data_IF_969830276669
#
_entry.id   IF_969830276669
#
_cell.length_a   1.000
_cell.length_b   1.000
_cell.length_c   1.000
_cell.angle_alpha   90.00
_cell.angle_beta   90.00
_cell.angle_gamma   90.00
#
_symmetry.space_group_name_H-M   'P 1'
#
loop_
_entity.id
_entity.type
_entity.pdbx_description
1 polymer ?
#
# COMPACT_ATOMS: atom_id res chain seq x y z
N UNK A 1 -15.09 21.16 14.85
CA UNK A 1 -14.12 22.26 14.45
C UNK A 1 -12.48 22.26 14.70
N UNK A 2 -11.56 21.85 14.02
CA UNK A 2 -10.13 21.71 14.10
C UNK A 2 -9.45 23.19 13.99
N UNK A 3 -9.89 23.99 14.63
CA UNK A 3 -8.63 25.20 14.97
C UNK A 3 -7.74 24.66 15.57
N UNK A 4 -7.04 24.18 15.75
CA UNK A 4 -5.85 23.74 16.27
C UNK A 4 -4.60 24.97 15.94
N UNK A 5 -4.58 25.78 15.32
CA UNK A 5 -3.73 26.64 14.52
C UNK A 5 -3.12 27.60 15.60
N UNK A 6 -3.97 27.96 16.89
CA UNK A 6 -3.51 28.65 18.12
C UNK A 6 -2.77 27.81 18.96
N UNK A 7 -2.33 27.02 18.76
CA UNK A 7 -1.69 25.81 19.41
C UNK A 7 0.24 25.96 18.66
N UNK A 8 -0.04 27.12 17.62
CA UNK A 8 1.51 26.94 16.83
C UNK A 8 1.80 28.18 17.64
N UNK A 9 3.68 27.91 17.52
CA UNK A 9 4.35 29.09 18.03
C UNK A 9 4.23 29.66 17.36
N UNK A 10 4.46 31.24 17.60
CA UNK A 10 3.99 32.49 17.18
C UNK A 10 5.13 33.08 15.78
N UNK A 11 6.67 32.24 16.39
CA UNK A 11 7.47 32.01 15.09
C UNK A 11 7.36 31.41 14.32
N UNK A 12 6.10 31.11 13.29
CA UNK A 12 6.02 29.90 11.75
C UNK A 12 6.98 29.87 11.26
N UNK A 13 8.08 29.08 10.92
CA UNK A 13 8.67 28.89 10.28
C UNK A 13 7.75 27.81 9.47
N UNK A 14 8.27 27.00 8.18
CA UNK A 14 7.45 26.11 7.60
C UNK A 14 7.37 25.03 8.36
N UNK A 15 9.02 24.89 8.89
CA UNK A 15 9.20 23.64 9.63
C UNK A 15 7.98 22.73 10.54
N UNK A 16 7.37 23.93 11.38
CA UNK A 16 6.17 23.84 12.45
C UNK A 16 4.96 23.70 11.83
N UNK A 17 4.61 24.15 10.28
CA UNK A 17 3.59 23.75 10.22
C UNK A 17 2.94 22.58 9.63
N UNK A 18 1.48 22.11 9.92
CA UNK A 18 1.45 20.81 9.48
C UNK A 18 0.55 21.74 7.98
N UNK A 19 0.36 20.61 6.92
CA UNK A 19 -0.13 20.56 5.62
C UNK A 19 -1.05 19.21 5.55
N UNK A 20 -2.66 19.74 5.30
CA UNK A 20 -3.42 18.92 4.55
C UNK A 20 -3.26 17.91 5.73
N UNK A 21 -3.52 16.57 5.58
CA UNK A 21 -4.03 15.38 6.57
C UNK A 21 -2.96 15.10 7.57
N UNK A 22 -1.72 16.08 7.58
CA UNK A 22 -0.83 15.69 8.17
C UNK A 22 -0.94 15.48 9.83
N UNK A 23 -1.48 16.77 10.21
CA UNK A 23 -2.17 16.66 11.78
C UNK A 23 -2.33 15.68 12.58
N UNK A 24 -3.84 14.98 11.33
CA UNK A 24 -4.48 13.48 11.84
C UNK A 24 -3.34 12.38 11.64
N UNK A 25 -2.78 12.40 10.85
CA UNK A 25 -1.75 11.05 10.68
C UNK A 25 -0.76 11.58 11.69
N UNK A 26 -0.10 12.89 11.95
CA UNK A 26 1.07 12.55 12.44
C UNK A 26 0.56 12.45 14.32
N UNK A 27 -0.98 13.15 14.42
CA UNK A 27 -0.81 12.86 15.69
C UNK A 27 -1.14 11.31 16.27
N UNK A 28 -1.79 10.65 14.90
CA UNK A 28 -2.51 9.12 15.54
C UNK A 28 -0.67 8.30 15.82
N UNK A 29 0.10 8.51 14.75
CA UNK A 29 0.92 8.44 14.76
C UNK A 29 1.70 7.96 16.28
N UNK A 30 1.46 9.41 16.72
CA UNK A 30 2.16 9.58 18.43
C UNK A 30 1.30 8.99 19.44
N UNK A 31 -0.06 8.85 18.91
CA UNK A 31 -0.80 7.98 20.05
C UNK A 31 -0.54 6.75 19.71
N UNK A 32 -0.11 6.15 18.70
CA UNK A 32 0.41 4.51 18.45
C UNK A 32 1.42 4.22 19.34
N UNK A 33 2.54 5.07 19.46
CA UNK A 33 3.78 5.79 19.88
C UNK A 33 3.60 5.56 21.71
N UNK A 34 2.81 6.14 22.13
CA UNK A 34 2.53 6.61 23.62
C UNK A 34 0.96 5.43 24.12
N UNK A 35 0.76 4.52 23.47
CA UNK A 35 0.06 3.66 23.80
C UNK A 35 -1.92 4.73 23.85
N UNK A 36 -2.27 5.93 23.44
CA UNK A 36 -3.22 6.50 24.42
C UNK A 36 -4.25 6.00 22.97
N UNK A 37 -5.79 6.58 23.40
CA UNK A 37 -7.06 6.13 22.61
C UNK A 37 -6.81 6.98 21.00
N UNK A 38 -6.74 6.20 19.96
CA UNK A 38 -6.71 6.43 18.74
C UNK A 38 -7.91 7.32 18.42
N UNK A 39 -7.21 8.84 17.85
CA UNK A 39 -8.08 9.97 17.35
C UNK A 39 -8.92 9.59 15.90
N UNK A 40 -7.77 9.54 14.66
CA UNK A 40 -8.09 9.50 13.75
C UNK A 40 -8.02 7.98 12.76
N UNK A 41 -9.26 7.78 12.60
CA UNK A 41 -9.55 6.09 12.22
C UNK A 41 -10.27 5.96 10.87
N UNK A 42 -10.60 7.03 10.12
CA UNK A 42 -11.08 6.54 8.66
C UNK A 42 -10.28 6.30 8.03
N UNK A 43 -8.73 5.59 8.25
CA UNK A 43 -7.79 4.76 7.26
C UNK A 43 -7.77 3.37 8.31
N UNK A 44 -7.02 2.48 7.58
CA UNK A 44 -6.35 0.93 8.26
C UNK A 44 -5.50 1.82 9.21
N UNK A 45 -4.79 0.95 10.02
CA UNK A 45 -3.39 1.54 10.89
C UNK A 45 -2.02 1.64 10.33
N UNK A 46 -1.51 0.51 9.15
CA UNK A 46 -0.19 0.25 8.68
C UNK A 46 0.06 1.95 8.51
N UNK A 47 -0.23 2.61 7.30
CA UNK A 47 0.49 3.68 7.07
C UNK A 47 0.79 4.83 8.44
N UNK A 48 0.35 4.44 9.52
CA UNK A 48 0.40 5.25 11.01
C UNK A 48 1.56 4.54 11.29
N UNK A 49 1.11 3.31 11.65
CA UNK A 49 2.42 2.37 12.32
C UNK A 49 3.48 2.62 11.77
N UNK A 50 3.66 2.97 10.22
CA UNK A 50 5.02 3.40 9.46
C UNK A 50 5.49 4.89 9.84
N UNK A 51 4.59 5.17 10.31
CA UNK A 51 5.02 6.93 10.76
C UNK A 51 5.60 7.22 12.07
N UNK A 52 4.82 5.99 12.89
CA UNK A 52 5.33 6.10 14.60
C UNK A 52 6.51 6.17 14.72
N UNK A 53 7.19 5.07 13.65
CA UNK A 53 8.63 4.60 13.75
C UNK A 53 9.36 5.00 13.96
N UNK A 54 9.67 6.81 12.87
CA UNK A 54 9.93 8.13 12.86
C UNK A 54 10.03 8.73 14.11
N UNK A 55 8.59 8.98 15.03
CA UNK A 55 8.28 9.44 15.61
C UNK A 55 9.06 8.83 16.83
N UNK A 56 9.03 7.46 17.15
CA UNK A 56 10.04 6.30 18.57
C UNK A 56 11.19 7.19 18.29
N UNK A 57 12.40 7.29 17.07
CA UNK A 57 13.38 7.38 16.90
C UNK A 57 13.97 8.72 17.28
N UNK A 58 12.88 9.77 16.28
CA UNK A 58 13.63 11.29 16.30
C UNK A 58 12.15 11.97 17.39
N UNK A 59 11.43 11.61 18.26
CA UNK A 59 10.63 12.50 18.76
C UNK A 59 9.27 12.43 18.40
N UNK A 60 8.50 13.12 18.90
CA UNK A 60 7.54 13.66 17.81
C UNK A 60 7.77 15.83 17.19
N UNK A 61 8.46 15.78 16.19
CA UNK A 61 8.96 16.35 16.09
C UNK A 61 8.66 16.89 14.28
N UNK A 62 8.72 17.65 13.55
CA UNK A 62 8.31 17.85 11.80
C UNK A 62 9.33 16.58 11.35
N UNK A 63 10.63 16.47 11.15
CA UNK A 63 11.66 15.21 11.30
C UNK A 63 11.04 14.17 11.70
N UNK A 64 11.02 13.50 12.71
CA UNK A 64 10.27 12.67 13.30
C UNK A 64 8.83 11.57 12.24
N UNK A 65 7.83 12.63 12.29
CA UNK A 65 6.73 11.70 11.24
C UNK A 65 6.74 12.06 9.91
N UNK A 66 7.66 13.29 9.18
CA UNK A 66 8.15 12.95 8.06
C UNK A 66 8.81 12.36 7.81
N UNK A 67 10.32 11.69 8.08
CA UNK A 67 11.21 10.94 7.86
C UNK A 67 10.50 9.48 7.22
N UNK A 68 9.73 8.76 7.31
CA UNK A 68 9.01 7.87 7.16
C UNK A 68 8.76 7.86 5.35
N UNK A 69 7.97 9.25 5.65
CA UNK A 69 6.78 9.59 4.25
C UNK A 69 8.17 9.39 3.72
N UNK A 70 9.10 10.56 3.75
CA UNK A 70 10.23 10.45 2.63
C UNK A 70 11.22 8.97 2.41
N UNK A 71 11.80 8.75 3.33
CA UNK A 71 12.46 7.13 2.95
C UNK A 71 11.00 6.89 1.62
N UNK A 72 9.46 6.39 2.21
CA UNK A 72 9.14 5.78 0.85
C UNK A 72 9.25 6.53 -0.24
N UNK A 73 9.11 7.84 -0.57
CA UNK A 73 9.32 8.66 -1.16
C UNK A 73 10.66 8.40 -2.06
N UNK A 74 11.49 8.65 -1.58
CA UNK A 74 13.07 7.97 -1.94
C UNK A 74 13.10 6.70 -2.48
N UNK A 75 12.57 5.74 -1.80
CA UNK A 75 12.23 4.20 -2.44
C UNK A 75 11.51 3.81 -3.72
N UNK A 76 10.49 4.69 -4.24
CA UNK A 76 9.74 4.57 -5.45
C UNK A 76 10.54 5.18 -6.72
N UNK A 77 11.53 5.67 -6.35
CA UNK A 77 12.41 5.91 -7.25
C UNK A 77 13.47 4.96 -7.95
N UNK A 78 14.09 3.92 -7.14
CA UNK A 78 14.48 2.67 -8.27
C UNK A 78 13.69 1.61 -8.08
N UNK A 79 12.46 1.63 -7.42
CA UNK A 79 11.45 0.79 -7.89
C UNK A 79 11.24 0.93 -8.95
N UNK A 80 10.36 2.12 -9.32
CA UNK A 80 10.15 2.74 -10.63
C UNK A 80 11.26 2.33 -11.77
N UNK A 81 12.56 2.47 -11.51
CA UNK A 81 13.85 2.49 -12.44
C UNK A 81 13.57 0.72 -12.91
N UNK A 82 13.51 -0.30 -11.82
CA UNK A 82 13.49 -1.45 -12.20
C UNK A 82 12.44 -2.11 -12.78
N UNK A 83 11.62 -1.19 -11.81
CA UNK A 83 10.48 -1.90 -13.16
C UNK A 83 10.02 -1.28 -14.69
N UNK A 84 10.81 -0.15 -14.75
CA UNK A 84 10.55 0.05 -16.52
C UNK A 84 12.03 -0.98 -17.40
N UNK A 85 12.87 -0.94 -16.43
CA UNK A 85 13.86 -1.50 -17.04
C UNK A 85 13.64 -3.19 -17.34
N UNK A 86 12.94 -3.45 -16.56
CA UNK A 86 12.47 -4.92 -16.66
C UNK A 86 10.98 -4.81 -18.28
N UNK A 87 10.46 -3.97 -18.33
CA UNK A 87 9.73 -3.90 -18.90
C UNK A 87 9.82 -3.58 -20.52
N UNK A 88 11.17 -2.34 -20.50
CA UNK A 88 11.65 -1.69 -22.01
C UNK A 88 12.77 -2.50 -22.17
N UNK A 89 13.27 -3.02 -21.65
CA UNK A 89 15.08 -3.79 -21.70
C UNK A 89 15.56 -2.34 -21.67
N UNK A 90 15.80 -1.47 -21.79
CA UNK A 90 16.37 -0.16 -21.93
C UNK A 90 16.67 0.38 -20.70
N UNK A 91 17.99 1.21 -20.45
CA UNK A 91 18.64 2.12 -19.82
C UNK A 91 18.19 3.07 -19.58
N UNK A 92 18.15 3.81 -20.79
CA UNK A 92 17.69 5.17 -20.82
C UNK A 92 16.25 5.29 -20.45
N UNK A 93 14.75 4.31 -21.06
CA UNK A 93 14.21 4.29 -20.91
C UNK A 93 13.46 4.40 -18.94
N UNK A 94 13.99 3.62 -18.52
CA UNK A 94 14.33 3.64 -17.30
C UNK A 94 14.59 4.28 -16.32
N UNK A 95 16.02 5.00 -16.90
CA UNK A 95 16.31 6.16 -16.08
C UNK A 95 15.69 7.28 -16.50
N UNK A 96 14.91 7.69 -18.14
CA UNK A 96 14.01 8.95 -17.74
C UNK A 96 12.67 8.33 -17.31
N UNK A 97 12.41 7.36 -16.59
CA UNK A 97 11.15 7.03 -15.97
C UNK A 97 11.26 7.41 -14.46
N UNK A 98 12.65 6.68 -13.93
CA UNK A 98 12.99 7.55 -12.43
C UNK A 98 12.99 8.76 -12.43
N UNK A 99 13.40 9.45 -13.43
CA UNK A 99 14.13 11.11 -13.95
C UNK A 99 12.49 11.34 -13.37
N UNK A 100 11.50 11.50 -14.07
CA UNK A 100 10.23 11.90 -14.21
C UNK A 100 9.18 11.49 -12.70
N UNK A 101 9.61 10.28 -12.17
CA UNK A 101 9.43 10.33 -10.66
C UNK A 101 10.21 11.39 -9.56
N UNK A 102 11.35 11.77 -9.80
CA UNK A 102 12.35 12.44 -8.76
C UNK A 102 11.73 14.39 -9.33
N UNK A 103 11.46 14.51 -10.76
CA UNK A 103 10.54 15.79 -10.81
C UNK A 103 9.34 16.00 -10.95
N UNK A 104 8.58 15.00 -10.57
CA UNK A 104 7.48 15.19 -10.24
C UNK A 104 6.79 15.75 -9.14
N UNK A 105 5.70 16.67 -9.09
CA UNK A 105 5.55 17.75 -8.24
C UNK A 105 4.72 17.16 -7.41
N UNK A 106 3.61 16.79 -7.62
CA UNK A 106 3.14 15.60 -6.79
C UNK A 106 3.78 15.05 -5.61
N UNK A 107 4.51 13.71 -6.70
CA UNK A 107 5.83 13.13 -5.50
C UNK A 107 6.39 13.83 -4.91
N UNK A 108 7.22 14.63 -5.17
CA UNK A 108 8.16 16.01 -4.00
C UNK A 108 7.33 16.35 -3.05
N UNK A 109 6.26 16.78 -3.32
CA UNK A 109 5.09 17.38 -2.31
C UNK A 109 4.81 16.39 -1.22
N UNK A 110 4.21 15.32 -1.80
CA UNK A 110 3.66 14.23 -1.01
C UNK A 110 5.13 13.59 0.00
N UNK A 111 5.89 13.35 -0.64
CA UNK A 111 7.13 13.18 0.07
C UNK A 111 7.72 13.49 1.14
N UNK A 112 7.17 14.99 1.53
CA UNK A 112 7.87 15.99 2.28
C UNK A 112 6.84 15.70 3.20
N UNK A 113 5.89 15.67 3.33
CA UNK A 113 5.11 16.10 4.33
C UNK A 113 4.63 14.23 5.03
N UNK A 114 4.38 14.30 6.25
CA UNK A 114 3.64 13.21 6.97
C UNK A 114 2.01 12.99 6.66
N UNK A 115 1.90 12.27 5.16
CA UNK A 115 0.20 11.26 5.42
C UNK A 115 0.58 10.14 4.60
N UNK A 116 -0.01 9.34 4.86
CA UNK A 116 -0.09 7.79 4.57
C UNK A 116 -0.19 7.94 2.73
N UNK A 117 -0.39 8.62 1.88
CA UNK A 117 -0.09 8.56 1.06
C UNK A 117 0.69 8.11 0.00
N UNK A 118 2.17 8.63 0.35
CA UNK A 118 3.51 8.14 -0.43
C UNK A 118 3.36 6.66 -0.09
N UNK A 119 3.16 6.28 1.11
CA UNK A 119 3.32 5.07 1.57
C UNK A 119 2.71 3.89 1.16
N UNK A 120 1.31 4.21 0.48
CA UNK A 120 0.77 3.65 -0.11
C UNK A 120 0.67 3.13 -1.26
N UNK A 121 1.28 4.74 -1.92
CA UNK A 121 1.99 4.93 -3.26
C UNK A 121 2.73 4.25 -3.72
N UNK A 122 4.49 3.67 -2.78
CA UNK A 122 5.57 3.02 -2.78
C UNK A 122 4.52 1.62 -2.72
N UNK A 123 3.89 0.81 -1.67
CA UNK A 123 3.49 -0.67 -2.00
C UNK A 123 2.48 -0.55 -2.91
N UNK A 124 1.69 0.39 -3.50
CA UNK A 124 0.99 -0.11 -5.13
C UNK A 124 1.81 -0.65 -5.93
N UNK A 125 3.03 0.51 -6.40
CA UNK A 125 3.69 0.55 -6.89
C UNK A 125 4.72 -0.90 -7.08
N UNK A 126 5.08 -1.09 -6.17
CA UNK A 126 5.55 -2.50 -5.06
C UNK A 126 5.14 -3.96 -5.84
N UNK A 127 3.69 -3.78 -5.46
CA UNK A 127 2.51 -4.43 -5.86
C UNK A 127 2.30 -5.12 -7.55
N UNK A 128 2.33 -4.13 -8.22
CA UNK A 128 2.38 -3.67 -9.94
C UNK A 128 3.71 -4.33 -10.33
N UNK A 129 5.09 -3.66 -10.03
CA UNK A 129 6.27 -4.73 -10.19
C UNK A 129 6.59 -6.04 -9.67
N UNK A 130 6.17 -6.39 -8.72
CA UNK A 130 6.48 -7.97 -8.10
C UNK A 130 5.69 -8.65 -9.05
N UNK A 131 4.40 -7.73 -9.22
CA UNK A 131 3.20 -9.34 -10.35
C UNK A 131 4.01 -9.09 -11.59
N UNK A 132 4.77 -8.43 -12.38
CA UNK A 132 5.36 -7.92 -13.30
C UNK A 132 6.06 -8.99 -13.02
N UNK A 133 7.11 -9.36 -12.39
CA UNK A 133 7.73 -10.76 -12.03
C UNK A 133 7.08 -11.79 -11.69
N UNK A 134 6.27 -12.15 -11.18
CA UNK A 134 5.42 -13.23 -11.22
C UNK A 134 5.12 -13.70 -12.54
N UNK A 135 4.27 -12.77 -13.13
CA UNK A 135 3.54 -13.24 -14.34
C UNK A 135 4.82 -13.71 -15.92
N UNK A 136 5.72 -12.78 -15.70
CA UNK A 136 7.11 -13.26 -16.48
C UNK A 136 7.63 -14.19 -15.97
N UNK A 137 7.98 -14.86 -14.73
CA UNK A 137 8.24 -16.23 -14.17
C UNK A 137 7.35 -17.68 -14.47
N UNK A 138 5.79 -17.29 -14.53
CA UNK A 138 5.08 -17.97 -14.13
C UNK A 138 5.17 -18.58 -16.01
N UNK A 139 5.59 -17.58 -17.17
CA UNK A 139 5.71 -18.30 -18.41
C UNK A 139 6.15 -19.71 -18.51
N UNK A 140 7.44 -19.20 -17.86
CA UNK A 140 8.36 -20.97 -17.77
C UNK A 140 7.85 -21.85 -17.05
N UNK A 141 6.85 -21.42 -16.27
CA UNK A 141 5.97 -22.63 -15.42
C UNK A 141 6.20 -21.91 -14.01
N UNK A 142 5.40 -22.44 -12.77
CA UNK A 142 5.56 -22.05 -10.95
C UNK A 142 6.82 -22.71 -10.87
N UNK A 143 8.32 -21.92 -10.50
CA UNK A 143 9.19 -22.54 -10.02
C UNK A 143 9.05 -22.20 -8.11
N UNK A 144 10.19 -22.45 -7.59
CA UNK A 144 10.57 -22.11 -6.08
C UNK A 144 10.55 -20.31 -5.97
N UNK A 145 11.20 -19.81 -6.99
CA UNK A 145 11.47 -18.43 -7.20
C UNK A 145 9.53 -18.06 -7.34
N UNK A 146 8.88 -17.76 -8.35
CA UNK A 146 7.78 -18.13 -8.38
C UNK A 146 6.64 -17.41 -7.45
N UNK A 147 6.95 -18.95 -6.33
CA UNK A 147 6.32 -19.09 -5.02
C UNK A 147 6.34 -17.56 -4.13
N UNK A 148 7.99 -17.51 -4.47
CA UNK A 148 8.56 -16.37 -3.40
C UNK A 148 8.47 -14.91 -3.70
N UNK A 149 8.07 -14.82 -5.61
CA UNK A 149 7.60 -13.50 -5.73
C UNK A 149 5.84 -12.92 -5.93
N UNK A 150 5.46 -14.66 -6.03
CA UNK A 150 3.61 -14.40 -5.26
C UNK A 150 3.66 -14.07 -3.51
N UNK A 151 4.42 -14.82 -2.86
CA UNK A 151 4.27 -14.11 -1.18
C UNK A 151 4.59 -12.77 -1.16
N UNK A 152 5.92 -12.37 -1.72
CA UNK A 152 6.17 -11.21 -1.51
C UNK A 152 5.08 -9.99 -2.38
N UNK A 153 5.00 -10.48 -3.12
CA UNK A 153 4.09 -9.50 -4.03
C UNK A 153 2.51 -9.35 -2.75
N UNK A 154 1.99 -10.40 -2.20
CA UNK A 154 1.05 -10.79 -1.39
C UNK A 154 1.05 -9.94 -0.03
N UNK A 155 2.34 -9.90 0.65
CA UNK A 155 3.05 -8.81 1.77
C UNK A 155 2.62 -7.51 1.53
N UNK A 156 3.28 -6.94 -0.03
CA UNK A 156 3.06 -5.61 -0.58
C UNK A 156 1.41 -5.48 -1.05
N UNK A 157 0.73 -6.26 -1.50
CA UNK A 157 -0.46 -5.75 -1.69
C UNK A 157 -1.52 -5.80 -0.09
N UNK A 158 -1.03 -6.30 0.87
CA UNK A 158 -1.86 -6.76 2.30
C UNK A 158 -0.78 -5.30 2.83
N UNK A 159 0.16 -4.50 2.57
CA UNK A 159 0.68 -3.50 2.75
C UNK A 159 -0.36 -2.08 2.38
N UNK A 160 -0.51 -2.34 1.41
CA UNK A 160 -0.89 -1.38 0.62
C UNK A 160 -2.44 -1.17 0.82
N UNK A 161 -3.38 -1.86 1.21
CA UNK A 161 -4.96 -2.36 1.78
C UNK A 161 -4.49 -1.96 3.30
N UNK A 162 -3.77 -2.33 3.67
CA UNK A 162 -3.69 -2.45 5.90
C UNK A 162 -3.10 -0.82 5.75
N UNK A 163 -2.68 0.10 4.69
CA UNK A 163 -2.07 1.73 4.70
C UNK A 163 -3.55 2.63 4.30
N UNK A 164 -3.94 2.41 3.31
CA UNK A 164 -5.12 3.03 2.83
C UNK A 164 -5.83 1.99 1.94
N UNK A 165 -7.46 2.11 1.66
CA UNK A 165 -8.52 1.27 1.31
C UNK A 165 -8.54 1.53 -0.41
N UNK A 166 -7.78 2.80 -0.90
CA UNK A 166 -6.87 2.28 -2.37
C UNK A 166 -6.17 1.40 -2.91
N UNK A 167 -5.56 0.71 -2.24
CA UNK A 167 -4.87 -0.63 -2.11
C UNK A 167 -5.57 -1.78 -2.79
N UNK A 168 -7.00 -1.42 -2.02
CA UNK A 168 -7.64 -2.64 -2.41
C UNK A 168 -8.20 -2.31 -4.36
N UNK A 169 -8.69 -1.46 -4.48
CA UNK A 169 -8.49 -0.83 -6.29
C UNK A 169 -7.30 -1.65 -6.93
N UNK A 170 -6.09 -1.43 -6.67
CA UNK A 170 -4.93 -1.79 -7.27
C UNK A 170 -5.08 -3.22 -7.29
N UNK A 171 -5.19 -3.94 -6.03
CA UNK A 171 -5.23 -5.58 -5.65
C UNK A 171 -6.25 -6.06 -7.04
N UNK A 172 -7.81 -5.21 -7.18
CA UNK A 172 -8.53 -5.60 -8.11
C UNK A 172 -7.70 -5.62 -9.33
N UNK A 173 -7.07 -4.23 -9.74
CA UNK A 173 -6.39 -4.59 -11.17
C UNK A 173 -4.99 -5.19 -11.43
N UNK A 174 -4.47 -5.66 -10.13
CA UNK A 174 -3.26 -6.74 -10.20
C UNK A 174 -4.17 -8.36 -11.04
N UNK A 175 -5.03 -8.24 -10.54
CA UNK A 175 -6.47 -9.75 -10.27
C UNK A 175 -6.48 -9.80 -11.65
N UNK A 176 -7.11 -8.54 -12.24
CA UNK A 176 -7.22 -8.86 -13.59
C UNK A 176 -6.56 -8.67 -14.19
N UNK A 177 -4.94 -8.59 -14.13
CA UNK A 177 -4.32 -8.75 -15.15
C UNK A 177 -3.38 -10.22 -14.75
N UNK A 178 -3.49 -10.86 -13.51
CA UNK A 178 -3.11 -11.93 -13.02
C UNK A 178 -3.92 -12.75 -14.28
N UNK A 179 -5.54 -12.82 -13.81
CA UNK A 179 -6.59 -14.11 -14.45
C UNK A 179 -6.56 -13.83 -16.12
N UNK A 180 -6.23 -12.38 -16.41
CA UNK A 180 -6.04 -12.17 -18.32
C UNK A 180 -4.71 -13.11 -18.67
N UNK A 181 -3.64 -13.22 -17.62
CA UNK A 181 -2.48 -14.09 -18.14
C UNK A 181 -2.88 -15.60 -17.98
N UNK A 182 -3.69 -15.89 -16.95
CA UNK A 182 -4.02 -17.39 -16.88
C UNK A 182 -4.74 -17.51 -18.01
N UNK A 183 -5.70 -16.66 -18.31
CA UNK A 183 -6.68 -17.38 -19.58
C UNK A 183 -5.86 -16.83 -20.65
N UNK A 184 -4.65 -16.31 -21.66
CA UNK A 184 -3.95 -16.36 -22.49
C UNK A 184 -3.19 -17.28 -22.14
N UNK A 185 -2.79 -18.33 -21.39
CA UNK A 185 -1.25 -18.82 -21.62
C UNK A 185 -2.26 -20.53 -21.25
N UNK A 186 -3.29 -20.77 -20.59
CA UNK A 186 -3.75 -22.05 -20.36
C UNK A 186 -5.40 -21.83 -20.75
N UNK A 187 -5.99 -21.05 -20.95
CA UNK A 187 -7.53 -21.11 -21.17
C UNK A 187 -7.59 -21.68 -22.55
N UNK A 188 -7.27 -21.16 -23.63
CA UNK A 188 -7.55 -21.76 -24.98
C UNK A 188 -6.81 -23.39 -25.13
N UNK A 189 -7.61 -23.86 -25.95
CA UNK A 189 -6.83 -25.40 -26.90
C UNK A 189 -5.43 -25.21 -27.67
N UNK A 190 -5.37 -23.76 -28.28
CA UNK A 190 -4.11 -23.40 -29.00
C UNK A 190 -3.23 -23.01 -27.98
N UNK A 191 -3.32 -22.77 -26.71
CA UNK A 191 -2.24 -22.21 -25.47
C UNK A 191 -1.73 -23.32 -24.93
N UNK A 192 -2.72 -24.39 -24.50
CA UNK A 192 -2.24 -25.42 -24.01
C UNK A 192 -1.42 -26.29 -25.23
N UNK A 193 -1.52 -26.63 -26.37
CA UNK A 193 -1.04 -26.95 -27.02
C UNK A 193 0.44 -26.40 -27.69
N UNK A 194 0.18 -25.36 -27.43
CA UNK A 194 1.84 -24.53 -27.54
C UNK A 194 2.49 -25.16 -26.51
N UNK A 195 1.89 -25.03 -24.86
CA UNK A 195 2.66 -25.58 -24.25
C UNK A 195 2.63 -27.58 -23.88
N UNK A 196 2.61 -28.12 -24.43
CA UNK A 196 2.36 -29.37 -24.99
C UNK A 196 1.88 -29.70 -23.53
N UNK A 197 0.82 -29.65 -22.99
CA UNK A 197 -0.46 -29.60 -21.94
C UNK A 197 -1.63 -30.26 -22.27
N UNK A 198 -1.85 -31.35 -22.24
CA UNK A 198 -3.45 -31.59 -21.91
C UNK A 198 -4.53 -31.07 -21.35
N UNK A 199 -5.65 -31.08 -21.23
CA UNK A 199 -7.03 -30.36 -20.60
C UNK A 199 -6.45 -30.45 -19.38
N UNK A 200 -6.34 -31.60 -18.99
CA UNK A 200 -5.97 -32.20 -17.92
C UNK A 200 -4.82 -32.10 -16.78
N UNK A 201 -3.64 -31.59 -17.71
CA UNK A 201 -2.79 -31.75 -16.90
C UNK A 201 -2.72 -29.96 -16.66
N UNK A 202 -3.33 -29.48 -17.64
CA UNK A 202 -3.57 -27.98 -17.23
C UNK A 202 -4.71 -26.98 -16.17
N UNK A 203 -5.74 -28.50 -16.22
CA UNK A 203 -6.65 -28.06 -14.53
C UNK A 203 -5.83 -28.22 -13.13
N UNK A 204 -4.77 -29.95 -13.46
CA UNK A 204 -4.19 -29.74 -12.29
C UNK A 204 -3.03 -28.95 -12.12
N UNK A 205 -2.47 -28.21 -12.86
CA UNK A 205 -1.65 -27.01 -13.26
C UNK A 205 -2.26 -26.34 -12.03
N UNK A 206 -3.68 -25.54 -12.75
CA UNK A 206 -4.37 -24.08 -11.97
C UNK A 206 -4.87 -25.07 -10.86
N UNK A 207 -5.30 -25.56 -10.41
CA UNK A 207 -5.79 -26.21 -9.24
C UNK A 207 -4.42 -26.20 -8.10
N UNK A 208 -3.75 -26.75 -8.37
CA UNK A 208 -2.14 -26.50 -7.51
C UNK A 208 -1.51 -24.94 -7.25
N UNK A 209 -1.72 -23.89 -8.73
CA UNK A 209 -1.34 -22.50 -8.08
C UNK A 209 -2.61 -22.00 -7.74
N UNK A 210 -3.97 -22.56 -7.64
CA UNK A 210 -5.01 -21.87 -6.56
C UNK A 210 -4.68 -21.71 -5.46
N UNK A 211 -3.92 -22.82 -4.81
CA UNK A 211 -3.59 -23.11 -3.23
C UNK A 211 -2.52 -21.89 -3.25
N UNK A 212 -1.36 -21.73 -4.01
CA UNK A 212 -0.29 -20.58 -3.72
C UNK A 212 -0.85 -19.30 -3.97
N UNK A 213 -2.05 -19.27 -4.72
CA UNK A 213 -2.82 -17.93 -4.84
C UNK A 213 -3.27 -17.66 -3.44
N UNK A 214 -4.36 -18.47 -2.89
CA UNK A 214 -4.94 -18.41 -2.10
C UNK A 214 -3.97 -17.59 -0.95
N UNK A 215 -2.78 -18.61 -0.52
CA UNK A 215 -1.91 -18.11 0.61
C UNK A 215 -1.57 -16.62 0.53
N UNK A 216 -0.90 -16.73 -0.51
CA UNK A 216 -0.62 -15.51 -1.35
C UNK A 216 -1.26 -14.37 -1.40
N UNK A 217 -2.18 -14.44 -1.74
CA UNK A 217 -3.17 -12.65 -2.32
C UNK A 217 -4.80 -13.06 -1.35
N UNK A 218 -4.60 -14.01 -0.34
CA UNK A 218 -5.79 -13.92 0.38
C UNK A 218 -5.31 -13.75 1.82
N UNK A 219 -4.38 -15.16 2.67
CA UNK A 219 -4.20 -15.47 3.54
C UNK A 219 -3.20 -14.20 3.86
N UNK A 220 -1.74 -14.21 3.37
CA UNK A 220 -1.12 -13.28 3.85
C UNK A 220 -1.64 -11.78 4.20
N UNK A 221 -2.23 -11.20 3.00
CA UNK A 221 -3.15 -10.03 3.31
C UNK A 221 -4.02 -10.03 4.23
N UNK A 222 -5.09 -10.63 4.55
CA UNK A 222 -5.57 -11.21 5.68
C UNK A 222 -5.03 -10.94 6.91
N UNK A 223 -3.39 -11.69 7.19
CA UNK A 223 -3.20 -11.50 8.08
C UNK A 223 -2.16 -10.16 8.70
N UNK A 224 -1.72 -9.69 7.46
CA UNK A 224 -0.89 -8.28 7.47
C UNK A 224 -1.78 -7.23 8.02
N UNK A 225 -3.45 -7.06 7.58
CA UNK A 225 -4.31 -6.48 7.60
C UNK A 225 -5.49 -6.64 9.02
N UNK A 226 -5.34 -7.74 9.53
CA UNK A 226 -5.46 -7.86 11.10
C UNK A 226 -4.59 -7.15 11.79
N UNK A 227 -3.25 -7.91 11.78
CA UNK A 227 -1.99 -7.49 12.41
C UNK A 227 -1.94 -6.24 12.19
N UNK A 228 -1.96 -5.36 11.44
CA UNK A 228 -2.17 -4.10 11.73
C UNK A 228 -2.83 -3.30 12.89
N UNK A 229 -3.86 -3.75 13.08
CA UNK A 229 -4.48 -3.07 14.03
C UNK A 229 -3.97 -3.71 15.65
N UNK A 230 -3.23 -4.56 15.85
CA UNK A 230 -2.45 -4.93 17.31
C UNK A 230 -1.51 -3.00 17.48
N UNK A 231 -1.37 -2.13 16.22
CA UNK A 231 -1.08 -0.90 16.84
C UNK A 231 -1.84 -0.15 17.75
N UNK A 232 -2.76 -0.47 17.37
CA UNK A 232 -3.84 0.53 17.85
C UNK A 232 -4.28 -0.35 19.43
N UNK A 233 -3.56 -1.36 19.83
CA UNK A 233 -3.53 -1.96 21.20
C UNK A 233 -4.90 -1.84 22.06
N UNK A 234 -4.82 -1.68 22.96
CA UNK A 234 -5.79 -1.21 23.84
C UNK A 234 -6.43 0.83 23.74
N UNK A 235 -5.78 1.41 23.05
CA UNK A 235 -6.15 2.71 22.59
C UNK A 235 -8.00 2.61 21.96
N UNK A 236 -8.54 1.29 21.55
CA UNK A 236 -9.67 1.44 21.33
C UNK A 236 -10.63 0.57 22.17
N UNK A 237 -10.18 0.36 23.37
CA UNK A 237 -10.99 0.11 24.47
C UNK A 237 -11.33 -1.15 24.41
N UNK A 238 -11.32 -2.13 23.78
CA UNK A 238 -11.70 -3.74 23.99
C UNK A 238 -11.27 -5.09 24.03
N UNK A 239 -9.32 -4.62 23.94
CA UNK A 239 -8.53 -5.43 23.75
C UNK A 239 -8.62 -6.96 22.80
N UNK A 240 -9.44 -6.64 21.91
CA UNK A 240 -9.81 -7.76 20.65
C UNK A 240 -9.54 -6.93 19.57
N UNK A 241 -8.56 -7.32 18.94
CA UNK A 241 -8.24 -7.05 17.93
C UNK A 241 -8.71 -7.14 16.47
N UNK A 242 -9.90 -8.72 16.48
CA UNK A 242 -11.03 -8.50 15.73
C UNK A 242 -12.15 -7.37 15.42
N UNK A 243 -12.81 -7.32 16.95
CA UNK A 243 -13.72 -6.30 17.04
C UNK A 243 -12.99 -4.78 17.23
N UNK A 244 -11.94 -4.55 17.11
CA UNK A 244 -11.33 -3.03 16.77
C UNK A 244 -11.64 -3.18 15.55
N UNK A 245 -11.08 -4.13 14.64
CA UNK A 245 -10.90 -4.22 13.29
C UNK A 245 -12.21 -3.92 12.79
N UNK A 246 -13.19 -4.65 13.01
CA UNK A 246 -14.76 -5.03 12.66
C UNK A 246 -15.29 -3.20 12.45
N UNK A 247 -15.48 -3.17 13.95
CA UNK A 247 -15.69 -1.53 13.96
C UNK A 247 -14.83 -0.53 13.74
N UNK A 248 -14.27 -0.45 13.66
CA UNK A 248 -13.04 0.23 12.46
C UNK A 248 -13.79 0.17 10.98
N UNK A 249 -13.79 -0.91 10.57
CA UNK A 249 -14.14 -0.61 9.12
C UNK A 249 -15.79 -0.30 8.73
N UNK A 250 -16.79 -0.64 10.03
CA UNK A 250 -18.01 0.06 9.59
C UNK A 250 -17.98 1.64 10.08
N UNK A 251 -17.31 2.45 10.77
CA UNK A 251 -16.85 3.61 10.98
C UNK A 251 -16.30 3.88 9.38
N UNK A 252 -15.40 3.53 8.99
CA UNK A 252 -14.85 3.84 7.69
C UNK A 252 -15.55 3.85 6.59
N UNK A 253 -16.54 3.22 6.81
CA UNK A 253 -17.80 2.77 5.96
C UNK A 253 -18.31 3.57 5.99
N UNK A 254 -19.11 3.75 6.90
CA UNK A 254 -20.18 5.20 7.22
C UNK A 254 -19.36 6.70 7.13
N UNK A 255 -18.16 6.95 7.66
CA UNK A 255 -17.55 7.90 6.96
C UNK A 255 -17.43 8.34 5.30
N UNK A 256 -17.51 7.31 4.72
CA UNK A 256 -17.21 7.69 3.15
C UNK A 256 -18.78 7.54 2.32
N UNK A 257 -19.46 7.03 3.05
CA UNK A 257 -21.15 7.22 2.26
C UNK A 257 -21.61 8.69 2.94
N UNK A 258 -21.49 8.90 4.11
CA UNK A 258 -22.09 10.02 4.66
C UNK A 258 -21.45 11.36 5.14
N UNK A 259 -20.75 11.91 4.76
CA UNK A 259 -19.56 12.19 4.45
C UNK A 259 -19.48 13.42 3.20
N UNK A 260 -20.51 14.54 3.29
CA UNK A 260 -20.82 14.90 2.13
C UNK A 260 -19.96 16.64 2.46
N UNK A 261 -18.90 16.72 1.11
CA UNK A 261 -17.58 17.61 1.44
C UNK A 261 -18.46 18.94 0.77
N UNK A 262 -18.84 19.98 1.77
CA UNK A 262 -18.90 20.82 0.93
C UNK A 262 -17.53 22.15 1.22
N UNK A 263 -16.49 21.37 0.01
CA UNK A 263 -15.29 22.37 -0.21
C UNK A 263 -15.46 23.54 -1.25
N UNK A 264 -15.66 24.76 -1.33
CA UNK A 264 -16.44 25.88 -2.64
C UNK A 264 -15.48 25.45 -3.78
N UNK A 265 -14.31 24.56 -3.80
CA UNK A 265 -13.65 24.16 -4.79
C UNK A 265 -13.86 22.79 -4.98
N UNK A 266 -14.70 21.73 -4.19
CA UNK A 266 -15.06 20.57 -5.03
C UNK A 266 -15.23 20.69 -6.51
N UNK A 267 -14.63 20.36 -7.59
CA UNK A 267 -15.64 20.20 -8.54
C UNK A 267 -17.00 18.34 -8.33
N UNK A 268 -17.91 18.99 -9.09
CA UNK A 268 -19.11 17.90 -8.99
C UNK A 268 -18.58 16.67 -9.79
#
# INVERSE_FOLDING_TARGET
>A
AFDEQELFPADTTYEYQSMFDEVYHARTANEIVEGRTIYETTHPPLGKWWMSLGIRVFGMTPFGWRCVCALFGILMVPVSYAFMRKISRSTWIASFAALLIVFDFMHFTLSRIGTIDVIVGFFILLTFYLMYLVLDDLKMGCSWKTVCLMILNGMAAGAAMASKWTGVYACAGIAVLFFTFLFQEYGTAAARTRKGMSGQAAISYLAGLSVICIAAYILIPAVIYVASYLSYGNGMGNGNVFQTMWENQQLMLHYHEKTVFEHPYASE
#
